data_IF_819507513182
#
_entry.id   IF_819507513182
#
_cell.length_a   1.000
_cell.length_b   1.000
_cell.length_c   1.000
_cell.angle_alpha   90.00
_cell.angle_beta   90.00
_cell.angle_gamma   90.00
#
_symmetry.space_group_name_H-M   'P 1'
#
loop_
_entity.id
_entity.type
_entity.pdbx_description
1 polymer ?
#
# COMPACT_ATOMS: atom_id res chain seq x y z
N UNK A 1 -32.91 12.91 29.23
CA UNK A 1 -32.62 12.55 27.86
C UNK A 1 -31.89 12.87 26.67
N UNK A 2 -32.21 14.23 26.40
CA UNK A 2 -31.90 15.70 25.55
C UNK A 2 -30.22 15.36 25.85
N UNK A 3 -29.73 15.49 26.86
CA UNK A 3 -28.25 16.42 27.16
C UNK A 3 -27.12 15.69 27.05
N UNK A 4 -27.63 13.84 27.43
CA UNK A 4 -26.64 12.91 27.54
C UNK A 4 -26.19 12.45 25.85
N UNK A 5 -27.38 12.41 25.14
CA UNK A 5 -27.25 11.96 23.50
C UNK A 5 -26.67 13.40 22.51
N UNK A 6 -26.26 14.63 23.24
CA UNK A 6 -25.85 15.72 22.29
C UNK A 6 -24.13 15.49 22.99
N UNK A 7 -23.94 14.87 23.74
CA UNK A 7 -22.49 14.88 23.88
C UNK A 7 -21.62 13.56 23.48
N UNK A 8 -22.55 12.32 23.90
CA UNK A 8 -22.34 11.18 22.50
C UNK A 8 -22.21 10.74 21.81
N UNK A 9 -22.94 11.77 20.64
CA UNK A 9 -22.79 11.51 19.21
C UNK A 9 -21.82 11.46 18.60
N UNK A 10 -20.68 12.72 19.38
CA UNK A 10 -19.61 13.52 18.75
C UNK A 10 -18.11 12.42 19.23
N UNK A 11 -18.60 11.50 20.33
CA UNK A 11 -17.34 10.65 20.94
C UNK A 11 -18.09 9.30 19.77
N UNK A 12 -19.07 8.59 19.48
CA UNK A 12 -19.41 8.16 18.39
C UNK A 12 -18.90 8.40 16.68
N UNK A 13 -19.02 9.76 16.75
CA UNK A 13 -18.53 9.95 15.17
C UNK A 13 -16.93 10.31 15.11
N UNK A 14 -16.42 10.58 16.19
CA UNK A 14 -15.00 10.39 16.24
C UNK A 14 -14.37 8.81 16.24
N UNK A 15 -15.17 8.18 16.86
CA UNK A 15 -14.63 6.74 16.57
C UNK A 15 -15.02 6.50 15.60
N UNK A 16 -15.92 6.40 14.69
CA UNK A 16 -16.21 6.02 13.46
C UNK A 16 -15.48 6.41 12.31
N UNK A 17 -14.52 7.50 12.73
CA UNK A 17 -13.35 8.23 12.04
C UNK A 17 -12.39 7.66 12.37
N UNK A 18 -12.01 6.89 13.23
CA UNK A 18 -10.76 6.74 13.84
C UNK A 18 -10.83 4.99 12.65
N UNK A 19 -11.87 4.25 13.24
CA UNK A 19 -12.46 3.03 12.45
C UNK A 19 -12.10 3.40 10.99
N UNK A 20 -12.66 4.17 9.95
CA UNK A 20 -12.47 4.49 8.77
C UNK A 20 -10.90 4.70 8.33
N UNK A 21 -10.58 5.31 8.82
CA UNK A 21 -8.65 5.85 8.85
C UNK A 21 -8.22 4.19 8.90
N UNK A 22 -8.42 3.40 10.07
CA UNK A 22 -7.83 2.52 10.32
C UNK A 22 -8.13 0.94 9.31
N UNK A 23 -9.52 0.89 8.53
CA UNK A 23 -9.61 0.33 7.46
C UNK A 23 -8.70 1.01 6.15
N UNK A 24 -9.15 1.82 5.68
CA UNK A 24 -7.99 2.66 4.79
C UNK A 24 -6.84 2.49 4.93
N UNK A 25 -6.24 2.50 5.77
CA UNK A 25 -4.33 2.10 6.23
C UNK A 25 -4.41 0.52 6.05
N UNK A 26 -5.49 -0.22 6.57
CA UNK A 26 -4.55 -1.53 6.28
C UNK A 26 -4.68 -2.45 5.16
N UNK A 27 -5.03 -1.81 4.09
CA UNK A 27 -5.32 -2.23 2.85
C UNK A 27 -3.88 -2.62 2.00
N UNK A 28 -2.57 -2.54 2.86
CA UNK A 28 -1.12 -2.87 2.65
C UNK A 28 -1.59 -4.46 2.41
N UNK A 29 -2.38 -5.11 1.44
CA UNK A 29 -2.15 -6.11 1.34
C UNK A 29 -0.23 -7.28 1.47
N UNK A 30 0.17 -8.14 2.45
CA UNK A 30 1.21 -8.70 2.19
C UNK A 30 1.10 -9.19 1.06
N UNK A 31 2.93 -9.38 0.52
CA UNK A 31 3.14 -10.65 -0.77
C UNK A 31 2.77 -12.14 -0.17
N UNK A 32 2.00 -13.28 -0.77
CA UNK A 32 1.67 -13.93 -0.80
C UNK A 32 3.03 -14.85 -0.29
N UNK A 33 3.89 -14.56 -0.89
CA UNK A 33 5.29 -14.85 -1.08
C UNK A 33 6.34 -14.14 -1.52
N UNK A 34 7.29 -13.90 -0.75
CA UNK A 34 8.69 -13.22 -0.63
C UNK A 34 10.19 -14.02 -1.76
N UNK A 35 9.80 -13.87 -2.76
CA UNK A 35 11.18 -15.03 -3.65
C UNK A 35 12.19 -14.41 -3.51
N UNK A 36 13.48 -14.85 -3.62
CA UNK A 36 14.58 -14.59 -3.59
C UNK A 36 14.81 -14.15 -4.82
N UNK A 37 16.09 -13.35 -5.14
CA UNK A 37 16.49 -13.65 -6.78
C UNK A 37 16.61 -14.66 -7.61
N UNK A 38 17.49 -15.72 -6.99
CA UNK A 38 17.35 -17.31 -7.58
C UNK A 38 16.17 -18.13 -7.24
N UNK A 39 15.48 -17.97 -6.60
CA UNK A 39 14.03 -18.02 -6.73
C UNK A 39 13.43 -17.62 -7.96
N UNK A 40 12.95 -16.25 -7.55
CA UNK A 40 12.15 -15.43 -8.74
C UNK A 40 12.82 -16.29 -10.40
N UNK A 41 14.09 -16.17 -10.76
CA UNK A 41 14.71 -16.45 -11.68
C UNK A 41 14.40 -17.91 -11.93
N UNK A 42 14.80 -19.09 -11.25
CA UNK A 42 14.42 -20.04 -11.34
C UNK A 42 12.89 -20.48 -11.51
N UNK A 43 12.19 -19.86 -10.87
CA UNK A 43 10.38 -19.52 -11.27
C UNK A 43 10.32 -19.17 -12.71
N UNK A 44 10.60 -18.47 -13.06
CA UNK A 44 10.65 -17.57 -14.32
C UNK A 44 11.00 -18.55 -15.55
N UNK A 45 12.00 -19.25 -15.47
CA UNK A 45 12.72 -19.93 -16.24
C UNK A 45 11.63 -21.60 -16.40
N UNK A 46 11.20 -21.60 -15.17
CA UNK A 46 9.98 -22.75 -15.32
C UNK A 46 9.00 -22.19 -15.86
N UNK A 47 8.73 -21.67 -16.99
CA UNK A 47 7.53 -20.86 -17.23
C UNK A 47 6.48 -20.49 -16.27
N UNK A 48 6.49 -21.01 -14.67
CA UNK A 48 5.57 -21.12 -13.82
C UNK A 48 4.77 -19.20 -13.68
N UNK A 49 5.59 -18.38 -14.12
CA UNK A 49 5.23 -16.73 -14.32
C UNK A 49 4.03 -16.50 -15.24
N UNK A 50 2.85 -15.12 -14.58
CA UNK A 50 1.94 -15.59 -15.91
C UNK A 50 2.44 -13.80 -16.33
N UNK A 51 2.54 -12.84 -15.40
CA UNK A 51 2.26 -11.74 -15.01
C UNK A 51 3.63 -11.04 -14.26
N UNK A 52 4.42 -10.33 -14.54
CA UNK A 52 5.33 -9.80 -14.16
C UNK A 52 5.29 -8.17 -14.33
N UNK A 53 4.78 -7.25 -13.02
CA UNK A 53 5.13 -5.68 -13.13
C UNK A 53 6.67 -5.17 -12.35
N UNK A 54 7.12 -4.70 -13.29
CA UNK A 54 8.52 -4.16 -12.91
C UNK A 54 8.37 -2.53 -12.07
N UNK A 55 9.38 -2.54 -10.79
CA UNK A 55 9.38 -1.22 -10.48
C UNK A 55 10.79 -0.65 -9.53
N UNK A 56 11.20 0.05 -10.52
CA UNK A 56 12.66 0.62 -10.34
C UNK A 56 12.59 1.32 -9.23
N UNK A 57 12.88 0.70 -7.84
CA UNK A 57 13.54 1.74 -6.61
C UNK A 57 14.98 1.82 -6.73
N UNK A 58 15.31 2.51 -5.88
CA UNK A 58 16.53 3.34 -5.76
C UNK A 58 18.13 2.49 -6.23
N UNK A 59 18.48 1.25 -5.49
CA UNK A 59 19.11 0.11 -5.06
C UNK A 59 18.91 -1.03 -5.96
N UNK A 60 17.47 -1.45 -6.18
CA UNK A 60 16.39 -2.56 -6.35
C UNK A 60 15.67 -2.46 -6.82
N UNK A 61 15.79 -3.51 -8.10
CA UNK A 61 14.44 -3.90 -8.76
C UNK A 61 13.11 -4.58 -8.30
N UNK A 62 11.88 -4.13 -7.63
CA UNK A 62 11.21 -4.87 -7.32
C UNK A 62 10.07 -5.60 -8.21
N UNK A 63 9.98 -6.71 -8.51
CA UNK A 63 9.07 -7.68 -9.23
C UNK A 63 8.14 -8.15 -8.76
N UNK A 64 6.64 -7.87 -9.16
CA UNK A 64 5.28 -8.36 -8.39
C UNK A 64 4.93 -8.92 -9.36
N UNK A 65 4.49 -10.07 -9.39
CA UNK A 65 3.82 -10.60 -10.41
C UNK A 65 3.13 -11.86 -10.33
N UNK A 66 2.21 -12.40 -10.43
CA UNK A 66 1.90 -13.71 -10.29
C UNK A 66 2.06 -15.35 -11.18
N UNK A 67 1.98 -16.36 -10.55
CA UNK A 67 2.44 -17.35 -10.70
C UNK A 67 0.99 -18.13 -11.25
N UNK A 68 1.02 -19.02 -12.41
CA UNK A 68 -0.16 -20.31 -12.95
C UNK A 68 -0.87 -20.93 -11.42
N UNK A 69 -1.71 -20.68 -11.54
CA UNK A 69 -2.71 -20.90 -10.24
C UNK A 69 -2.76 -20.06 -9.05
N UNK A 70 -2.52 -18.88 -9.16
CA UNK A 70 -2.91 -18.11 -7.92
C UNK A 70 -3.87 -17.35 -7.59
N UNK A 71 -4.81 -17.13 -6.79
CA UNK A 71 -6.08 -16.72 -6.74
C UNK A 71 -6.36 -15.39 -6.94
N UNK A 72 -7.31 -14.75 -7.10
CA UNK A 72 -7.16 -13.46 -7.02
C UNK A 72 -7.13 -12.65 -6.25
N UNK A 73 -5.77 -11.69 -5.69
CA UNK A 73 -5.21 -11.22 -4.98
C UNK A 73 -3.98 -11.67 -4.20
N UNK A 74 -3.62 -13.05 -5.32
CA UNK A 74 -2.39 -13.47 -4.71
C UNK A 74 -0.89 -12.94 -6.01
N UNK A 75 -0.11 -12.55 -5.20
CA UNK A 75 1.24 -12.04 -6.09
C UNK A 75 2.36 -12.63 -5.11
N UNK A 76 3.55 -12.85 -5.74
CA UNK A 76 4.50 -12.87 -5.26
C UNK A 76 5.63 -11.64 -5.51
N UNK A 77 6.06 -11.24 -4.47
CA UNK A 77 7.65 -9.97 -4.81
C UNK A 77 8.94 -10.59 -4.62
N UNK A 78 9.86 -10.29 -5.31
CA UNK A 78 11.25 -10.35 -5.35
C UNK A 78 11.76 -9.15 -5.66
N UNK A 79 13.30 -9.28 -5.05
CA UNK A 79 14.29 -8.30 -5.08
C UNK A 79 15.13 -7.95 -5.84
N UNK A 80 15.52 -7.93 -6.91
CA UNK A 80 16.79 -7.86 -7.30
C UNK A 80 17.64 -6.66 -7.48
N UNK A 81 18.85 -7.05 -7.61
CA UNK A 81 19.78 -5.84 -7.83
C UNK A 81 19.81 -5.05 -9.05
N UNK A 82 19.36 -3.43 -8.75
CA UNK A 82 19.58 -2.68 -9.92
C UNK A 82 20.94 -2.66 -10.67
N UNK A 83 21.49 -3.46 -11.56
CA UNK A 83 22.23 -3.97 -12.56
C UNK A 83 21.79 -4.48 -14.09
N UNK A 84 22.46 -3.78 -15.03
CA UNK A 84 22.53 -4.30 -16.19
C UNK A 84 22.71 -6.37 -16.25
N UNK A 85 22.90 -6.34 -15.61
CA UNK A 85 23.14 -7.52 -15.61
C UNK A 85 21.89 -8.58 -14.95
N UNK A 86 21.41 -7.88 -13.69
CA UNK A 86 20.39 -8.40 -13.67
C UNK A 86 18.96 -8.07 -14.77
N UNK A 87 18.92 -7.05 -15.51
CA UNK A 87 17.83 -6.33 -16.22
C UNK A 87 18.18 -7.87 -17.38
N UNK A 88 19.33 -7.63 -18.14
CA UNK A 88 19.55 -8.95 -19.40
C UNK A 88 19.30 -10.35 -19.08
N UNK A 89 19.38 -10.99 -17.65
CA UNK A 89 18.86 -11.78 -17.36
C UNK A 89 17.23 -12.01 -17.36
N UNK A 90 16.69 -10.58 -16.71
CA UNK A 90 15.58 -11.10 -16.85
C UNK A 90 14.79 -11.29 -18.05
N UNK A 91 15.07 -9.88 -18.99
CA UNK A 91 14.93 -9.74 -20.64
C UNK A 91 14.67 -11.57 -21.22
N UNK A 92 16.38 -11.98 -21.31
CA UNK A 92 16.14 -12.94 -21.61
C UNK A 92 15.46 -14.07 -21.28
N UNK A 93 15.09 -14.06 -19.92
CA UNK A 93 14.16 -15.30 -19.25
C UNK A 93 13.05 -15.02 -20.09
N UNK A 94 12.65 -13.87 -19.97
CA UNK A 94 11.26 -13.50 -20.59
C UNK A 94 11.03 -13.57 -21.93
N UNK A 95 11.93 -13.33 -22.74
CA UNK A 95 12.38 -13.43 -23.86
C UNK A 95 11.80 -15.12 -24.29
N UNK A 96 12.84 -16.08 -23.68
CA UNK A 96 12.05 -17.68 -23.89
C UNK A 96 11.29 -18.17 -23.27
N UNK A 97 10.53 -17.30 -22.51
CA UNK A 97 9.19 -17.87 -21.58
C UNK A 97 7.88 -17.21 -22.29
N UNK A 98 7.55 -16.68 -22.91
CA UNK A 98 6.73 -16.09 -23.96
C UNK A 98 5.74 -14.92 -23.04
N UNK A 99 6.46 -14.21 -21.67
CA UNK A 99 5.50 -13.97 -21.06
C UNK A 99 4.38 -12.86 -21.46
N UNK A 100 3.27 -12.85 -21.15
CA UNK A 100 2.05 -12.46 -21.74
C UNK A 100 1.75 -11.10 -21.70
N UNK A 101 2.32 -10.65 -20.89
CA UNK A 101 2.55 -9.05 -20.44
C UNK A 101 3.89 -9.05 -19.50
N UNK A 102 4.58 -7.79 -19.44
CA UNK A 102 5.40 -7.04 -18.99
C UNK A 102 5.35 -5.49 -18.82
N UNK A 103 4.24 -5.13 -17.53
CA UNK A 103 4.72 -3.67 -17.53
C UNK A 103 5.49 -3.27 -16.73
N UNK A 104 6.39 -1.97 -17.04
CA UNK A 104 7.19 -1.27 -16.64
C UNK A 104 6.89 -0.01 -16.05
N UNK A 105 6.54 -0.01 -14.61
CA UNK A 105 6.03 0.77 -13.66
C UNK A 105 6.47 1.44 -13.03
N UNK A 106 6.91 3.00 -13.25
CA UNK A 106 7.66 3.78 -12.34
C UNK A 106 7.53 3.82 -11.08
N UNK A 107 8.59 3.98 -10.29
CA UNK A 107 8.10 3.85 -8.45
C UNK A 107 8.04 4.94 -8.26
N UNK A 108 6.22 6.07 -8.01
CA UNK A 108 6.78 7.15 -7.55
C UNK A 108 6.13 6.85 -6.33
N UNK A 109 7.90 7.64 -5.81
CA UNK A 109 7.74 8.49 -4.22
C UNK A 109 6.58 8.51 -4.14
N UNK A 110 6.02 8.64 -3.16
CA UNK A 110 4.89 9.65 -2.35
C UNK A 110 5.45 10.44 -1.74
N UNK A 111 5.24 11.79 -2.37
CA UNK A 111 5.84 12.86 -1.50
C UNK A 111 5.51 13.22 -0.08
N UNK A 112 6.92 13.28 0.31
CA UNK A 112 6.78 13.40 2.02
C UNK A 112 5.73 14.27 2.71
N UNK A 113 5.55 15.59 2.10
CA UNK A 113 4.23 16.50 2.24
C UNK A 113 2.83 15.81 1.85
N UNK A 114 2.53 14.82 0.86
CA UNK A 114 1.69 13.71 0.92
C UNK A 114 1.31 13.06 2.06
N UNK A 115 2.41 12.60 2.09
CA UNK A 115 2.31 11.17 3.42
C UNK A 115 1.87 12.16 4.47
N UNK A 116 3.02 13.31 4.99
CA UNK A 116 2.35 13.62 6.22
C UNK A 116 1.11 14.48 6.39
N UNK A 117 0.60 14.80 4.93
CA UNK A 117 -1.04 15.26 4.93
C UNK A 117 -1.53 14.66 5.51
N UNK A 118 -1.70 14.15 4.66
CA UNK A 118 -2.24 11.94 5.04
C UNK A 118 -2.70 11.71 6.44
N UNK A 119 -1.46 11.72 6.78
CA UNK A 119 -1.39 11.00 8.11
C UNK A 119 -1.41 11.90 8.95
N UNK A 120 -1.78 13.15 9.11
CA UNK A 120 -2.13 14.44 10.10
C UNK A 120 -3.40 15.05 10.01
N UNK A 121 -4.34 14.04 8.90
CA UNK A 121 -5.37 15.02 8.26
C UNK A 121 -6.79 14.05 9.40
N UNK A 122 -6.36 12.89 9.78
CA UNK A 122 -6.84 12.07 10.83
C UNK A 122 -7.19 12.97 11.69
N UNK A 123 -6.08 13.10 12.32
CA UNK A 123 -5.71 14.11 13.67
C UNK A 123 -5.94 15.38 13.49
N UNK A 124 -6.03 16.24 12.68
CA UNK A 124 -6.78 17.53 12.33
C UNK A 124 -8.20 17.91 12.41
N UNK A 125 -8.90 16.45 11.83
CA UNK A 125 -10.22 16.50 11.84
C UNK A 125 -10.75 16.41 13.32
N UNK A 126 -9.89 15.38 14.31
CA UNK A 126 -10.52 14.76 15.65
C UNK A 126 -9.91 16.35 16.55
N UNK A 127 -8.82 16.95 16.21
CA UNK A 127 -8.48 17.90 17.09
C UNK A 127 -9.75 19.31 17.26
N UNK A 128 -10.59 19.52 15.51
CA UNK A 128 -11.19 20.71 15.29
C UNK A 128 -12.30 20.04 15.85
N UNK A 129 -13.08 18.37 16.11
CA UNK A 129 -14.06 18.20 17.28
C UNK A 129 -13.71 18.38 18.19
N UNK A 130 -12.86 18.20 18.56
CA UNK A 130 -12.33 18.22 20.42
C UNK A 130 -12.37 19.90 20.58
N UNK A 131 -12.12 20.70 19.44
CA UNK A 131 -11.97 22.19 19.79
C UNK A 131 -13.39 22.59 19.39
N UNK A 132 -13.74 22.68 18.62
CA UNK A 132 -15.74 22.73 18.90
C UNK A 132 -16.22 22.26 20.26
N UNK A 133 -16.56 20.95 20.62
CA UNK A 133 -16.44 20.70 21.89
C UNK A 133 -15.90 21.46 23.11
N UNK A 134 -14.97 21.89 23.11
CA UNK A 134 -14.03 22.62 24.23
C UNK A 134 -15.01 23.90 24.32
N UNK A 135 -14.88 24.59 23.04
CA UNK A 135 -15.63 26.24 22.97
C UNK A 135 -16.90 26.01 23.40
N UNK A 136 -18.01 25.41 22.69
CA UNK A 136 -19.48 25.10 22.81
C UNK A 136 -19.13 24.62 24.37
N UNK A 137 -18.66 24.55 25.54
CA UNK A 137 -19.10 24.12 26.57
C UNK A 137 -17.98 25.66 27.37
N UNK A 138 -17.32 26.51 26.98
CA UNK A 138 -16.99 27.31 27.24
C UNK A 138 -17.87 28.79 26.89
N UNK A 139 -18.62 28.36 25.89
CA UNK A 139 -19.60 29.29 25.33
C UNK A 139 -21.13 29.38 26.27
N UNK A 140 -21.61 27.81 26.34
CA UNK A 140 -22.40 27.55 27.20
C UNK A 140 -22.44 27.80 28.75
N UNK A 141 -20.90 28.29 29.28
CA UNK A 141 -20.96 27.89 30.79
C UNK A 141 -20.55 29.38 31.25
N UNK A 142 -20.35 30.61 30.33
CA UNK A 142 -20.86 32.07 30.49
C UNK A 142 -22.26 31.91 30.36
#
# INVERSE_FOLDING_TARGET
>A
MKQIFRSKIFYLISFLIILGVVLVFNNDEEPTEKLTDDEFFTTLKDGKVTFIEVEQRKRVIEISGRLAGYEKGQYFVASVPNSETSLDRMNNAAEEQDIEIMEFTPYIETSGWVSLFTATTPFMIISFLFLGLLLFRVIIKR
#
